data_IF_660415466409
#
_entry.id   IF_660415466409
#
_cell.length_a   1.000
_cell.length_b   1.000
_cell.length_c   1.000
_cell.angle_alpha   90.00
_cell.angle_beta   90.00
_cell.angle_gamma   90.00
#
_symmetry.space_group_name_H-M   'P 1'
#
loop_
_entity.id
_entity.type
_entity.pdbx_description
1 polymer ?
#
# COMPACT_ATOMS: atom_id res chain seq x y z
N UNK A 1 2.90 -39.72 37.00
CA UNK A 1 4.52 -38.77 36.54
C UNK A 1 3.32 -38.48 35.15
N UNK A 2 2.77 -37.77 35.02
CA UNK A 2 2.39 -36.95 33.64
C UNK A 2 3.13 -35.78 33.35
N UNK A 3 4.21 -36.14 32.40
CA UNK A 3 4.82 -34.75 31.92
C UNK A 3 3.91 -34.06 31.04
N UNK A 4 3.82 -32.97 31.67
CA UNK A 4 3.48 -31.43 30.66
C UNK A 4 4.26 -31.22 29.91
N UNK A 5 4.07 -31.24 28.17
CA UNK A 5 4.95 -30.78 27.03
C UNK A 5 4.23 -29.30 26.96
N UNK A 6 4.61 -28.01 27.52
CA UNK A 6 4.20 -27.20 27.29
C UNK A 6 5.15 -26.80 25.85
N UNK A 7 4.43 -26.80 24.74
CA UNK A 7 4.71 -26.43 23.34
C UNK A 7 4.70 -25.20 23.57
N UNK A 8 5.82 -24.04 23.65
CA UNK A 8 6.27 -23.05 23.14
C UNK A 8 6.12 -22.64 21.88
N UNK A 9 5.34 -21.67 21.42
CA UNK A 9 5.13 -21.24 20.47
C UNK A 9 6.13 -20.80 19.85
N UNK A 10 6.32 -21.31 18.80
CA UNK A 10 7.50 -21.16 17.52
C UNK A 10 7.46 -19.50 17.16
N UNK A 11 8.22 -18.66 17.77
CA UNK A 11 8.86 -17.32 17.46
C UNK A 11 8.63 -17.36 15.89
N UNK A 12 7.52 -16.58 15.27
CA UNK A 12 7.94 -16.64 13.72
C UNK A 12 8.43 -15.00 13.87
N UNK A 13 9.53 -15.63 12.92
CA UNK A 13 10.80 -13.93 13.09
C UNK A 13 10.18 -12.55 12.00
N UNK A 14 8.79 -12.41 12.16
CA UNK A 14 8.94 -10.91 11.86
C UNK A 14 10.11 -10.07 12.42
N UNK A 15 10.83 -9.49 11.40
CA UNK A 15 11.20 -8.05 12.32
C UNK A 15 10.22 -7.30 12.13
N UNK A 16 9.92 -6.83 14.36
CA UNK A 16 8.73 -6.40 14.43
C UNK A 16 8.86 -5.02 13.88
N UNK A 17 8.15 -4.88 12.55
CA UNK A 17 8.07 -3.08 12.17
C UNK A 17 7.73 -2.23 13.21
N UNK A 18 8.23 -1.14 13.37
CA UNK A 18 8.48 -0.11 14.40
C UNK A 18 7.99 0.83 13.86
N UNK A 19 7.10 1.97 14.74
CA UNK A 19 5.78 3.25 14.17
C UNK A 19 7.32 4.04 13.60
N UNK A 20 8.85 4.59 14.10
CA UNK A 20 9.76 5.45 13.57
C UNK A 20 10.28 4.30 12.45
N UNK A 21 10.07 3.01 12.08
CA UNK A 21 10.53 2.96 10.27
C UNK A 21 9.46 3.27 9.16
N UNK A 22 8.06 2.72 10.15
CA UNK A 22 6.80 3.83 9.52
C UNK A 22 6.78 5.12 9.31
N UNK A 23 7.46 5.84 10.00
CA UNK A 23 7.53 7.60 9.90
C UNK A 23 8.97 7.77 8.78
N UNK A 24 10.36 7.01 8.72
CA UNK A 24 11.08 7.25 8.29
C UNK A 24 10.68 7.16 6.63
N UNK A 25 10.18 5.94 6.38
CA UNK A 25 9.83 5.57 4.94
C UNK A 25 8.80 5.90 4.50
N UNK A 26 7.90 6.60 5.60
CA UNK A 26 6.58 7.65 4.72
C UNK A 26 7.53 9.04 4.78
N UNK A 27 7.99 9.46 5.19
CA UNK A 27 8.96 10.80 4.99
C UNK A 27 9.63 10.48 4.05
N UNK A 28 10.28 9.45 3.70
CA UNK A 28 11.29 9.52 2.12
C UNK A 28 9.95 9.31 1.05
N UNK A 29 9.07 8.66 1.32
CA UNK A 29 7.66 8.58 0.36
C UNK A 29 7.48 9.94 -0.22
N UNK A 30 7.17 10.64 1.11
CA UNK A 30 6.17 12.08 1.09
C UNK A 30 7.54 12.96 0.28
N UNK A 31 8.72 12.90 0.80
CA UNK A 31 9.99 14.03 -0.33
C UNK A 31 9.88 13.35 -1.84
N UNK A 32 10.00 12.26 -2.01
CA UNK A 32 10.13 11.34 -3.52
C UNK A 32 9.24 12.08 -4.31
N UNK A 33 7.61 12.11 -3.78
CA UNK A 33 6.68 12.82 -4.45
C UNK A 33 6.94 14.10 -4.54
N UNK A 34 7.35 15.12 -3.22
CA UNK A 34 7.31 16.15 -3.54
C UNK A 34 8.61 16.65 -5.40
N UNK A 35 9.75 15.85 -4.87
CA UNK A 35 10.58 16.07 -5.87
C UNK A 35 9.77 15.80 -7.56
N UNK A 36 8.89 14.75 -7.24
CA UNK A 36 8.32 14.55 -8.91
C UNK A 36 6.98 16.07 -8.65
N UNK A 37 6.62 16.15 -8.15
CA UNK A 37 5.20 17.39 -8.11
C UNK A 37 6.60 18.72 -8.79
N UNK A 38 7.08 19.19 -7.86
CA UNK A 38 7.55 20.21 -8.35
C UNK A 38 8.74 20.12 -9.61
N UNK A 39 8.85 18.84 -10.75
CA UNK A 39 8.81 18.84 -11.80
C UNK A 39 7.90 18.78 -12.87
N UNK A 40 7.01 18.98 -12.62
CA UNK A 40 5.11 18.93 -13.10
C UNK A 40 4.85 20.07 -13.79
N UNK A 41 4.63 19.89 -14.99
CA UNK A 41 3.85 21.18 -15.61
C UNK A 41 2.63 21.33 -15.34
N UNK A 42 2.23 22.64 -15.35
CA UNK A 42 0.17 22.40 -15.27
C UNK A 42 -0.08 21.51 -16.48
N UNK A 43 0.17 21.66 -17.54
CA UNK A 43 -0.10 20.70 -18.90
C UNK A 43 -0.42 18.88 -17.85
N UNK A 44 0.53 18.65 -17.36
CA UNK A 44 1.11 17.09 -17.17
C UNK A 44 0.18 17.42 -15.26
N UNK A 45 -0.10 18.19 -14.89
CA UNK A 45 -0.86 17.71 -13.99
C UNK A 45 -2.69 17.71 -14.31
N UNK A 46 -2.80 17.85 -15.39
CA UNK A 46 -3.99 17.98 -16.25
C UNK A 46 -3.99 16.51 -17.13
N UNK A 47 -2.84 15.67 -17.53
CA UNK A 47 -2.54 14.27 -18.22
C UNK A 47 -2.95 13.41 -17.23
N UNK A 48 -4.19 12.29 -18.14
CA UNK A 48 -4.55 11.00 -17.02
C UNK A 48 -3.38 10.57 -16.70
N UNK A 49 -3.67 9.84 -14.94
CA UNK A 49 -2.57 9.38 -14.61
C UNK A 49 -3.02 7.58 -14.96
N UNK A 50 -1.61 6.93 -14.58
CA UNK A 50 -2.40 5.41 -14.51
C UNK A 50 -3.24 5.05 -13.17
N UNK A 51 -4.22 4.36 -13.33
CA UNK A 51 -5.09 3.66 -14.11
C UNK A 51 -6.17 4.31 -14.74
N UNK A 52 -6.12 5.29 -14.94
CA UNK A 52 -6.85 6.48 -16.07
C UNK A 52 -8.14 6.79 -15.86
N UNK A 53 -8.69 6.26 -14.29
CA UNK A 53 -9.48 7.30 -14.05
C UNK A 53 -9.30 8.49 -13.80
N UNK A 54 -8.26 8.58 -13.61
CA UNK A 54 -7.84 10.18 -12.34
C UNK A 54 -6.62 11.13 -13.59
N UNK A 55 -6.83 12.24 -13.45
CA UNK A 55 -5.73 12.72 -13.56
C UNK A 55 -4.91 12.97 -12.64
N UNK A 56 -3.41 13.26 -13.02
CA UNK A 56 -2.48 13.64 -11.79
C UNK A 56 -2.89 14.34 -10.76
N UNK A 57 -3.57 15.59 -11.51
CA UNK A 57 -3.56 16.15 -10.13
C UNK A 57 -4.98 15.90 -9.11
N UNK A 58 -5.60 14.79 -9.73
CA UNK A 58 -6.89 13.99 -8.92
C UNK A 58 -6.31 13.12 -7.99
N UNK A 59 -5.15 12.32 -8.46
CA UNK A 59 -4.13 11.35 -7.59
C UNK A 59 -3.77 12.10 -6.55
N UNK A 60 -2.72 13.04 -7.15
CA UNK A 60 -2.73 14.23 -5.41
C UNK A 60 -3.57 14.90 -4.48
N UNK A 61 -4.64 15.22 -5.48
CA UNK A 61 -6.31 15.17 -4.39
C UNK A 61 -6.41 13.84 -3.28
N UNK A 62 -6.43 13.42 -4.16
CA UNK A 62 -6.38 11.80 -3.26
C UNK A 62 -5.73 11.78 -2.34
N UNK A 63 -4.01 11.81 -2.95
CA UNK A 63 -2.91 11.62 -1.56
C UNK A 63 -3.71 12.68 -0.30
N UNK A 64 -3.57 14.01 -0.69
CA UNK A 64 -3.39 15.29 0.12
C UNK A 64 -4.52 15.23 1.15
N UNK A 65 -6.04 15.35 0.35
CA UNK A 65 -7.25 14.37 1.34
C UNK A 65 -7.00 13.59 2.61
N UNK A 66 -6.11 12.58 2.07
CA UNK A 66 -5.86 11.52 2.50
C UNK A 66 -5.09 11.92 3.77
N UNK A 67 -3.84 12.47 3.85
CA UNK A 67 -3.20 13.61 4.57
C UNK A 67 -3.76 14.22 5.29
N UNK A 68 -5.01 15.09 5.44
CA UNK A 68 -5.43 15.88 5.75
C UNK A 68 -6.56 15.33 6.97
N UNK A 69 -6.91 13.88 6.31
CA UNK A 69 -7.99 13.14 7.40
C UNK A 69 -7.24 12.47 8.25
N UNK A 70 -6.14 11.94 7.72
CA UNK A 70 -4.53 10.80 8.79
C UNK A 70 -4.71 11.64 9.44
N UNK A 71 -4.42 13.19 9.55
CA UNK A 71 -3.59 14.14 10.73
C UNK A 71 -5.13 14.83 11.66
N UNK A 72 -6.33 14.72 10.89
CA UNK A 72 -7.65 14.66 11.70
C UNK A 72 -7.78 13.65 12.61
N UNK A 73 -7.60 12.63 12.06
CA UNK A 73 -8.19 11.43 13.06
C UNK A 73 -6.87 10.96 13.59
N UNK A 74 -5.93 11.29 13.94
CA UNK A 74 -4.78 11.35 15.35
C UNK A 74 -5.37 12.42 16.35
N UNK A 75 -6.31 13.48 15.96
CA UNK A 75 -6.69 14.11 17.15
C UNK A 75 -8.18 14.03 17.27
N UNK A 76 -8.77 12.88 16.84
CA UNK A 76 -10.45 13.12 16.35
C UNK A 76 -11.10 12.45 15.89
N UNK A 77 -12.03 12.66 15.68
CA UNK A 77 -13.34 12.35 14.70
C UNK A 77 -13.26 13.42 13.55
N UNK A 78 -13.46 12.68 11.92
CA UNK A 78 -12.91 13.42 10.89
C UNK A 78 -14.43 13.29 9.89
N UNK A 79 -15.34 14.62 9.57
CA UNK A 79 -16.22 14.01 8.22
C UNK A 79 -14.82 14.26 7.19
N UNK A 80 -14.95 12.54 6.50
CA UNK A 80 -14.04 12.60 5.56
C UNK A 80 -14.99 12.79 4.38
N UNK A 81 -16.18 12.84 4.01
CA UNK A 81 -16.83 13.23 3.06
C UNK A 81 -16.83 14.98 2.79
N UNK A 82 -16.87 15.92 4.05
CA UNK A 82 -16.75 17.13 3.84
C UNK A 82 -15.05 17.94 3.17
N UNK A 83 -14.12 16.79 3.66
CA UNK A 83 -12.67 16.72 3.35
C UNK A 83 -12.64 16.41 1.49
N UNK A 84 -13.47 15.41 1.21
CA UNK A 84 -13.49 14.85 -0.14
C UNK A 84 -14.01 15.83 -0.87
N UNK A 85 -15.14 16.99 -0.54
CA UNK A 85 -15.65 17.60 -1.53
C UNK A 85 -14.96 18.60 -1.71
N UNK A 86 -14.13 19.20 -0.54
CA UNK A 86 -13.84 20.30 -0.22
C UNK A 86 -12.02 20.31 -1.09
N UNK A 87 -11.82 18.77 -1.15
CA UNK A 87 -10.46 18.87 -1.97
C UNK A 87 -11.04 18.36 -3.76
N UNK A 88 -11.55 18.04 -3.84
CA UNK A 88 -12.39 17.54 -4.91
C UNK A 88 -12.56 18.93 -5.91
N UNK A 89 -13.21 20.03 -5.19
CA UNK A 89 -13.69 21.50 -5.67
C UNK A 89 -12.38 22.39 -6.08
N UNK A 90 -11.01 21.84 -5.59
CA UNK A 90 -9.78 22.35 -6.07
C UNK A 90 -9.62 22.51 -7.23
N UNK A 91 -8.84 23.66 -8.13
CA UNK A 91 -8.45 23.62 -9.45
C UNK A 91 -7.07 22.92 -9.31
N UNK A 92 -6.94 22.06 -10.18
CA UNK A 92 -5.53 21.01 -10.45
C UNK A 92 -3.68 21.42 -9.75
N UNK A 93 -3.63 23.36 -9.95
CA UNK A 93 -2.73 23.20 -9.53
C UNK A 93 -2.80 23.97 -8.02
N UNK A 94 -4.17 23.69 -7.66
CA UNK A 94 -4.53 23.98 -6.18
C UNK A 94 -3.93 22.51 -5.74
N UNK A 95 -4.90 21.29 -5.79
CA UNK A 95 -4.48 20.33 -5.71
C UNK A 95 -3.34 19.57 -5.55
N UNK A 96 -2.51 19.82 -6.40
CA UNK A 96 -0.68 19.64 -6.37
C UNK A 96 -0.28 20.52 -4.82
N UNK A 97 -0.63 22.11 -4.94
CA UNK A 97 0.08 22.76 -4.05
C UNK A 97 -0.52 22.17 -2.67
N UNK A 98 -1.27 21.96 -2.38
CA UNK A 98 -2.14 21.88 -1.20
C UNK A 98 -1.47 20.33 -0.70
N UNK A 99 -1.73 19.33 -1.70
CA UNK A 99 -1.15 17.79 -1.24
C UNK A 99 0.28 17.90 -0.60
N UNK A 100 1.27 18.79 -1.20
CA UNK A 100 2.45 19.32 -0.56
C UNK A 100 2.66 19.43 0.90
N UNK A 101 1.71 20.65 0.98
CA UNK A 101 1.21 21.17 2.01
C UNK A 101 0.47 19.92 3.22
N UNK A 102 -0.55 19.58 2.97
CA UNK A 102 -1.41 18.41 3.56
C UNK A 102 -0.11 17.56 4.11
N UNK A 103 0.79 16.50 3.21
CA UNK A 103 1.66 16.13 3.91
C UNK A 103 2.68 16.49 4.74
N UNK A 104 3.29 17.65 4.28
CA UNK A 104 4.49 18.50 5.73
C UNK A 104 3.36 18.52 6.72
N UNK A 105 1.99 18.52 7.08
CA UNK A 105 1.09 18.83 7.96
C UNK A 105 1.15 17.90 8.79
N UNK A 106 1.14 16.66 8.39
CA UNK A 106 0.80 15.26 8.62
C UNK A 106 2.23 15.03 9.29
N UNK A 107 3.63 15.15 8.42
CA UNK A 107 4.84 14.61 8.72
C UNK A 107 4.99 15.74 10.23
N UNK A 108 4.78 16.69 10.27
CA UNK A 108 4.80 17.34 11.62
C UNK A 108 4.56 17.04 12.82
N UNK A 109 2.98 16.59 13.08
CA UNK A 109 2.06 15.70 13.82
C UNK A 109 2.12 14.86 14.29
N UNK A 110 2.49 13.80 12.74
CA UNK A 110 3.75 12.37 13.01
C UNK A 110 4.83 12.21 14.23
N UNK A 111 5.88 13.70 13.96
CA UNK A 111 6.90 13.79 14.69
C UNK A 111 6.44 14.20 16.14
N UNK A 112 5.49 14.88 16.22
CA UNK A 112 5.28 15.27 17.63
C UNK A 112 4.63 14.48 19.01
N UNK A 113 4.19 13.74 17.96
CA UNK A 113 3.64 11.95 18.84
C UNK A 113 4.49 11.57 19.66
N UNK A 114 4.27 11.58 21.26
CA UNK A 114 5.18 11.21 22.09
C UNK A 114 4.47 9.27 22.25
N UNK A 115 5.77 8.58 22.33
CA UNK A 115 5.53 7.12 22.96
C UNK A 115 4.37 7.51 23.88
N UNK A 116 4.38 8.12 24.93
CA UNK A 116 2.79 7.26 25.36
C UNK A 116 1.40 7.53 24.53
N UNK A 117 1.54 9.25 24.05
CA UNK A 117 0.55 9.43 23.32
C UNK A 117 0.33 8.06 21.90
N UNK A 118 1.94 7.90 21.62
CA UNK A 118 1.20 6.33 20.70
C UNK A 118 0.42 5.66 21.17
N UNK A 119 1.04 4.95 22.40
CA UNK A 119 0.33 3.73 23.01
C UNK A 119 -0.71 3.64 23.04
N UNK A 120 -1.60 4.87 23.52
CA UNK A 120 -3.00 5.16 23.48
C UNK A 120 -3.96 5.53 22.35
N UNK A 121 -3.42 5.34 21.04
CA UNK A 121 -4.08 6.08 20.47
C UNK A 121 -4.57 4.86 19.47
N UNK A 122 -6.27 4.28 19.17
CA UNK A 122 -6.68 3.57 18.27
C UNK A 122 -7.54 4.23 17.24
N UNK A 123 -7.62 3.30 16.52
CA UNK A 123 -8.77 3.51 15.15
C UNK A 123 -9.37 2.51 14.58
N UNK A 124 -10.34 2.31 14.75
CA UNK A 124 -11.43 1.71 14.78
C UNK A 124 -11.55 1.16 13.40
N UNK A 125 -11.54 -0.24 12.90
CA UNK A 125 -10.90 -1.12 11.72
C UNK A 125 -12.23 -2.18 11.37
N UNK A 126 -13.54 -2.20 11.14
CA UNK A 126 -14.52 -3.28 11.96
C UNK A 126 -14.54 -3.55 12.98
N UNK A 127 -14.64 -4.83 13.44
CA UNK A 127 -14.37 -5.22 14.76
C UNK A 127 -13.57 -5.15 15.60
N UNK A 128 -12.48 -4.63 15.03
CA UNK A 128 -10.84 -4.53 15.98
C UNK A 128 -10.52 -3.09 15.75
N UNK A 129 -9.78 -2.83 17.04
CA UNK A 129 -8.89 -1.21 16.75
C UNK A 129 -7.55 -1.60 16.05
N UNK A 130 -7.27 -0.89 15.63
CA UNK A 130 -5.79 -0.31 14.52
C UNK A 130 -5.04 0.39 16.07
N UNK A 131 -4.05 -0.13 15.85
CA UNK A 131 -2.92 0.88 16.64
C UNK A 131 -2.17 1.61 15.39
N UNK A 132 -1.65 2.46 16.12
CA UNK A 132 -1.07 3.50 15.42
C UNK A 132 0.30 2.82 14.27
N UNK A 133 0.54 2.06 14.92
CA UNK A 133 2.24 1.77 13.60
C UNK A 133 1.24 1.29 12.40
N UNK A 134 -0.10 0.94 12.43
CA UNK A 134 -0.44 -0.68 11.61
C UNK A 134 -1.17 1.02 10.99
N UNK A 135 -2.01 1.75 11.20
CA UNK A 135 -2.54 2.86 11.03
C UNK A 135 -1.74 4.08 9.73
N UNK A 136 -0.90 3.93 10.09
CA UNK A 136 0.64 4.34 9.30
C UNK A 136 1.27 3.80 8.29
N UNK A 137 0.96 2.74 8.55
CA UNK A 137 1.31 1.57 7.50
C UNK A 137 0.23 1.91 6.44
N UNK A 138 -1.13 1.95 6.83
CA UNK A 138 -1.63 1.54 5.99
C UNK A 138 -2.41 3.14 4.53
N UNK A 139 -1.32 4.61 5.53
CA UNK A 139 -1.08 5.80 4.95
C UNK A 139 -0.18 5.38 3.93
N UNK A 140 1.26 4.69 4.21
CA UNK A 140 2.00 4.09 3.11
C UNK A 140 1.91 3.90 2.52
N UNK A 141 0.84 2.27 2.54
CA UNK A 141 0.35 2.13 1.32
C UNK A 141 -0.01 3.39 0.32
N UNK A 142 -0.99 3.87 0.80
CA UNK A 142 -1.88 5.06 -0.11
C UNK A 142 -0.73 5.74 -0.85
N UNK A 143 0.27 6.11 -0.19
CA UNK A 143 1.16 6.94 -0.53
C UNK A 143 2.14 6.40 -1.67
N UNK A 144 2.20 4.85 -1.35
CA UNK A 144 3.70 4.20 -2.57
C UNK A 144 2.84 3.97 -3.49
N UNK A 145 1.88 3.45 -3.40
CA UNK A 145 0.83 3.09 -4.63
C UNK A 145 0.76 4.20 -5.55
N UNK A 146 -0.06 5.46 -5.09
CA UNK A 146 -0.64 6.45 -5.93
C UNK A 146 0.54 7.15 -6.58
N UNK A 147 2.13 7.30 -5.83
CA UNK A 147 3.10 8.36 -6.16
C UNK A 147 3.64 7.16 -7.19
N UNK A 148 3.67 5.75 -7.58
CA UNK A 148 3.61 5.14 -8.65
C UNK A 148 3.08 5.66 -9.61
N UNK A 149 1.46 5.48 -9.51
CA UNK A 149 0.44 5.95 -10.30
C UNK A 149 1.19 6.85 -11.04
N UNK A 150 1.31 8.05 -10.47
CA UNK A 150 2.12 9.17 -11.29
C UNK A 150 3.35 9.12 -11.54
N UNK A 151 3.88 8.87 -11.57
CA UNK A 151 5.38 8.04 -11.75
C UNK A 151 5.53 7.25 -12.79
N UNK A 152 4.67 6.03 -13.05
CA UNK A 152 4.67 5.67 -14.41
C UNK A 152 3.73 6.23 -15.50
N UNK A 153 3.12 7.27 -15.31
CA UNK A 153 2.54 8.38 -16.22
C UNK A 153 3.80 8.71 -17.09
N UNK A 154 4.47 8.95 -16.82
CA UNK A 154 5.78 9.78 -17.52
C UNK A 154 6.91 8.79 -17.54
N UNK A 155 7.39 7.98 -17.21
CA UNK A 155 8.16 6.53 -16.63
C UNK A 155 7.34 5.27 -16.81
N UNK A 156 7.65 4.56 -17.61
CA UNK A 156 7.00 3.28 -17.74
C UNK A 156 7.80 2.23 -17.35
N UNK A 157 8.91 2.43 -16.63
CA UNK A 157 10.36 1.96 -16.15
C UNK A 157 10.33 2.14 -14.07
N UNK A 158 9.12 3.17 -14.01
CA UNK A 158 9.22 3.33 -12.44
C UNK A 158 8.68 1.63 -12.03
N UNK A 159 9.15 1.85 -10.45
CA UNK A 159 8.84 0.99 -9.57
C UNK A 159 8.74 1.30 -8.12
N UNK A 160 8.23 0.63 -7.38
CA UNK A 160 7.77 1.32 -5.63
C UNK A 160 9.01 0.89 -5.33
N UNK A 161 10.12 1.70 -4.61
CA UNK A 161 11.13 1.28 -3.77
C UNK A 161 11.00 0.47 -2.83
N UNK A 162 11.82 -0.64 -2.80
CA UNK A 162 12.24 -1.50 -1.99
C UNK A 162 11.90 -1.24 -0.93
N UNK A 163 12.22 -0.19 0.23
CA UNK A 163 11.83 0.19 1.59
C UNK A 163 10.76 0.46 1.74
N UNK A 164 9.95 0.77 0.84
CA UNK A 164 8.64 0.96 0.65
C UNK A 164 7.86 -0.24 0.44
N UNK A 165 7.84 -1.16 -0.32
CA UNK A 165 7.69 -2.26 -0.71
C UNK A 165 7.73 -3.16 0.50
N UNK A 166 8.76 -3.30 0.84
CA UNK A 166 8.98 -4.25 2.34
C UNK A 166 8.46 -3.82 3.76
N UNK A 167 7.27 -2.63 3.80
CA UNK A 167 6.77 -2.38 4.63
C UNK A 167 5.38 -2.85 4.49
N UNK A 168 4.82 -2.31 2.78
CA UNK A 168 3.59 -2.42 2.37
C UNK A 168 3.53 -4.00 2.11
N UNK A 169 4.47 -4.89 1.88
CA UNK A 169 3.99 -6.63 1.97
C UNK A 169 3.48 -6.85 3.06
N UNK A 170 4.27 -6.37 4.57
CA UNK A 170 3.20 -6.52 5.83
C UNK A 170 1.75 -6.40 5.64
N UNK A 171 1.00 -5.21 4.85
CA UNK A 171 -0.47 -5.38 5.28
C UNK A 171 -1.02 -6.20 3.95
N UNK A 172 -0.11 -7.00 2.83
CA UNK A 172 -0.71 -7.44 2.20
C UNK A 172 -2.00 -8.49 2.32
N UNK A 173 -1.76 -9.45 3.17
CA UNK A 173 -3.00 -9.99 3.66
C UNK A 173 -4.28 -9.50 4.08
N UNK A 174 -3.96 -8.72 4.47
CA UNK A 174 -5.58 -7.48 4.44
C UNK A 174 -5.60 -7.26 3.31
N UNK A 175 -5.08 -6.56 2.85
CA UNK A 175 -5.66 -5.94 1.37
C UNK A 175 -5.70 -7.02 0.43
N UNK A 176 -5.57 -7.98 0.25
CA UNK A 176 -5.96 -8.84 -0.82
C UNK A 176 -7.41 -9.53 -0.56
N UNK A 177 -7.66 -9.65 1.02
CA UNK A 177 -9.04 -9.84 1.66
C UNK A 177 -10.19 -8.69 0.85
N UNK A 178 -9.46 -7.54 1.03
CA UNK A 178 -10.34 -6.62 0.61
C UNK A 178 -10.50 -6.05 -1.06
N UNK A 179 -9.43 -6.35 -1.68
CA UNK A 179 -9.15 -6.06 -3.04
C UNK A 179 -9.43 -7.26 -4.13
N UNK A 180 -9.35 -8.38 -3.58
CA UNK A 180 -9.20 -9.61 -4.28
C UNK A 180 -10.83 -9.59 -4.70
N UNK A 181 -10.77 -10.28 -5.45
CA UNK A 181 -12.58 -10.96 -6.35
C UNK A 181 -12.07 -11.92 -7.05
N UNK A 182 -13.62 -12.93 -6.44
CA UNK A 182 -14.16 -14.38 -7.13
C UNK A 182 -13.83 -14.29 -8.55
N UNK A 183 -12.67 -15.61 -9.01
CA UNK A 183 -12.57 -15.72 -10.81
C UNK A 183 -13.38 -16.57 -11.07
N UNK A 184 -14.02 -17.33 -10.36
CA UNK A 184 -14.71 -18.64 -10.97
C UNK A 184 -14.08 -19.97 -10.43
N UNK A 185 -12.36 -19.77 -10.16
CA UNK A 185 -11.16 -20.76 -10.29
C UNK A 185 -11.12 -21.08 -8.41
N UNK A 186 -11.13 -22.31 -8.01
CA UNK A 186 -10.84 -22.47 -6.68
C UNK A 186 -9.36 -23.56 -6.78
N UNK A 187 -8.33 -22.30 -6.33
CA UNK A 187 -6.73 -23.04 -6.64
C UNK A 187 -5.85 -22.31 -5.25
N UNK A 188 -4.64 -22.76 -4.94
CA UNK A 188 -3.94 -21.86 -4.14
C UNK A 188 -2.74 -21.76 -5.46
N UNK A 189 -2.15 -20.67 -5.11
CA UNK A 189 -0.86 -20.37 -5.65
C UNK A 189 0.33 -20.35 -4.78
N UNK A 190 1.65 -20.92 -5.03
CA UNK A 190 2.66 -20.47 -4.35
C UNK A 190 3.51 -19.11 -4.77
N UNK A 191 3.60 -18.05 -4.38
CA UNK A 191 4.47 -16.76 -4.59
C UNK A 191 5.64 -16.87 -3.80
N UNK A 192 6.70 -16.29 -3.98
CA UNK A 192 8.23 -15.94 -3.94
C UNK A 192 8.52 -14.19 -4.08
N UNK A 193 8.95 -13.10 -3.37
CA UNK A 193 9.25 -12.44 -4.03
C UNK A 193 10.56 -12.45 -3.55
N UNK A 194 11.50 -11.06 -4.22
CA UNK A 194 12.65 -10.39 -4.42
C UNK A 194 12.74 -9.38 -3.90
N UNK A 195 13.30 -9.28 -2.70
CA UNK A 195 13.78 -7.69 -2.71
C UNK A 195 12.16 -6.83 -2.12
N UNK A 196 11.78 -7.35 -1.02
CA UNK A 196 12.49 -8.19 0.10
C UNK A 196 11.98 -9.91 -0.17
N UNK A 197 12.96 -10.66 0.16
CA UNK A 197 12.69 -11.80 -0.11
C UNK A 197 11.59 -12.53 0.78
N UNK A 198 10.40 -13.29 0.49
CA UNK A 198 8.77 -13.83 1.68
C UNK A 198 8.46 -14.53 0.71
N UNK A 199 7.50 -15.46 1.30
CA UNK A 199 7.21 -16.17 0.61
C UNK A 199 5.55 -16.54 0.75
N UNK A 200 4.68 -16.63 0.19
CA UNK A 200 3.41 -16.46 0.20
C UNK A 200 2.07 -17.59 -0.42
N UNK A 201 1.13 -17.72 -0.19
CA UNK A 201 0.13 -18.62 -0.85
C UNK A 201 -0.29 -17.60 -0.96
N UNK A 202 -1.25 -17.85 -2.44
CA UNK A 202 -2.42 -16.94 -2.77
C UNK A 202 -3.41 -18.11 -2.96
N UNK A 203 -4.50 -17.86 -2.36
CA UNK A 203 -6.11 -18.84 -1.79
C UNK A 203 -6.49 -18.17 -3.50
N UNK A 204 -7.00 -18.59 -4.08
CA UNK A 204 -8.08 -18.38 -5.35
C UNK A 204 -9.84 -18.71 -4.49
N UNK A 205 -10.45 -18.19 -3.70
CA UNK A 205 -11.87 -19.10 -3.54
C UNK A 205 -13.24 -18.81 -4.23
N UNK A 206 -14.61 -18.92 -3.51
CA UNK A 206 -15.36 -19.01 -4.23
C UNK A 206 -16.53 -17.54 -3.60
N UNK A 207 -15.56 -17.03 -2.80
CA UNK A 207 -15.80 -15.65 -2.12
C UNK A 207 -15.02 -14.78 -1.80
N UNK A 208 -13.72 -14.84 -2.59
CA UNK A 208 -12.77 -13.87 -2.70
C UNK A 208 -11.45 -14.61 -2.76
N UNK A 209 -10.08 -13.53 -2.39
CA UNK A 209 -8.90 -14.28 -2.09
C UNK A 209 -8.72 -14.01 -1.01
N UNK A 210 -7.40 -14.94 -0.49
CA UNK A 210 -6.96 -14.24 0.60
C UNK A 210 -5.49 -14.72 0.64
N UNK A 211 -4.51 -14.00 0.96
CA UNK A 211 -3.05 -14.26 1.32
C UNK A 211 -2.29 -14.62 2.25
N UNK A 212 -1.60 -15.29 2.53
CA UNK A 212 -1.11 -16.18 3.76
C UNK A 212 0.47 -15.86 3.67
N UNK A 213 1.12 -15.43 4.68
CA UNK A 213 2.59 -15.28 4.63
C UNK A 213 2.97 -17.04 4.61
N UNK A 214 3.59 -17.45 4.06
CA UNK A 214 4.49 -19.07 4.26
C UNK A 214 6.15 -18.93 4.78
N UNK A 215 6.63 -20.10 5.45
CA UNK A 215 8.13 -20.19 5.48
C UNK A 215 8.63 -20.56 3.59
N UNK A 216 9.49 -19.94 3.91
CA UNK A 216 10.28 -20.44 2.37
C UNK A 216 10.06 -21.43 1.85
N UNK A 217 9.57 -21.16 0.27
CA UNK A 217 9.56 -21.79 -0.76
C UNK A 217 10.75 -22.25 -1.62
N UNK A 218 10.58 -24.08 -2.16
CA UNK A 218 12.42 -24.45 -2.36
C UNK A 218 11.27 -23.71 -4.06
N UNK A 219 10.72 -24.35 -4.45
CA UNK A 219 9.63 -24.17 -5.53
C UNK A 219 8.40 -23.68 -5.69
N UNK A 220 8.08 -22.16 -5.94
CA UNK A 220 7.17 -21.17 -5.72
C UNK A 220 6.55 -21.13 -7.13
N UNK A 221 5.29 -21.87 -7.36
CA UNK A 221 4.47 -21.39 -9.15
C UNK A 221 4.88 -19.79 -9.83
N UNK A 222 5.41 -18.97 -8.61
CA UNK A 222 5.54 -17.45 -9.60
C UNK A 222 6.53 -17.27 -8.70
N UNK A 223 7.68 -16.20 -9.13
CA UNK A 223 8.79 -15.65 -8.82
C UNK A 223 8.93 -14.45 -8.72
N UNK A 224 8.67 -13.15 -8.50
CA UNK A 224 8.41 -11.39 -8.85
C UNK A 224 9.29 -10.83 -7.78
N UNK A 225 9.69 -9.41 -8.57
CA UNK A 225 10.12 -8.18 -7.31
C UNK A 225 8.85 -8.43 -5.97
N UNK A 226 9.22 -7.83 -4.77
CA UNK A 226 8.43 -7.51 -4.19
C UNK A 226 7.08 -6.10 -3.98
N UNK A 227 7.85 -5.14 -4.83
CA UNK A 227 7.32 -4.57 -5.56
C UNK A 227 6.49 -4.91 -6.51
N UNK A 228 6.59 -5.57 -7.27
CA UNK A 228 5.41 -6.20 -8.36
C UNK A 228 4.46 -7.33 -7.69
N UNK A 229 4.47 -7.57 -6.54
CA UNK A 229 3.42 -8.38 -5.42
C UNK A 229 2.42 -7.18 -5.03
N UNK A 230 2.85 -5.80 -4.43
CA UNK A 230 2.48 -4.74 -4.12
C UNK A 230 1.43 -4.34 -5.02
N UNK A 231 2.05 -4.17 -6.00
CA UNK A 231 1.57 -3.85 -7.30
C UNK A 231 -0.22 -5.07 -7.72
N UNK A 232 0.24 -5.76 -7.94
CA UNK A 232 -0.58 -6.79 -8.14
C UNK A 232 -1.78 -6.77 -7.54
N UNK A 233 -1.49 -7.08 -5.99
CA UNK A 233 -2.59 -7.01 -5.16
C UNK A 233 -3.26 -5.90 -5.31
N UNK A 234 -2.96 -4.45 -5.79
CA UNK A 234 -3.71 -3.05 -5.94
C UNK A 234 -4.15 -3.26 -7.74
N UNK A 235 -3.82 -4.24 -8.35
CA UNK A 235 -4.78 -4.45 -9.64
C UNK A 235 -3.50 -3.46 -10.24
N UNK A 236 -2.67 -3.16 -10.04
CA UNK A 236 -1.39 -2.42 -11.14
C UNK A 236 -0.17 -2.85 -11.38
N UNK A 237 -0.34 -4.36 -12.14
CA UNK A 237 0.50 -5.33 -12.56
C UNK A 237 -0.12 -5.52 -13.81
N UNK A 238 -0.16 -4.66 -15.10
CA UNK A 238 -0.96 -4.89 -16.02
C UNK A 238 0.79 -5.61 -16.77
N UNK A 239 0.32 -6.28 -17.96
CA UNK A 239 1.36 -6.73 -19.08
C UNK A 239 2.64 -5.74 -19.21
N UNK A 240 2.08 -4.34 -20.03
CA UNK A 240 2.91 -3.11 -20.11
C UNK A 240 4.17 -3.10 -19.17
N UNK A 241 3.42 -2.95 -17.53
CA UNK A 241 4.13 -2.64 -16.80
C UNK A 241 4.83 -3.55 -15.55
N UNK A 242 5.11 -4.57 -16.35
CA UNK A 242 5.39 -5.91 -15.71
C UNK A 242 6.96 -6.25 -15.97
N UNK A 243 7.62 -6.02 -14.19
CA UNK A 243 9.20 -6.46 -14.48
C UNK A 243 9.06 -8.18 -14.87
N UNK A 244 10.34 -8.85 -15.22
CA UNK A 244 10.69 -9.70 -15.75
C UNK A 244 9.68 -10.96 -14.03
N UNK A 245 9.05 -11.99 -14.24
CA UNK A 245 8.60 -12.56 -13.27
C UNK A 245 8.85 -14.18 -14.50
N UNK A 246 9.31 -15.04 -12.84
CA UNK A 246 9.21 -16.75 -13.16
C UNK A 246 8.06 -17.12 -12.83
N UNK A 247 7.96 -18.30 -13.93
CA UNK A 247 6.79 -19.24 -13.41
C UNK A 247 5.59 -18.98 -14.90
N UNK A 248 4.60 -19.75 -14.62
CA UNK A 248 3.71 -19.76 -15.49
C UNK A 248 2.72 -18.66 -15.89
N UNK A 249 2.87 -17.65 -17.11
CA UNK A 249 1.86 -17.22 -17.42
C UNK A 249 0.33 -16.84 -17.34
N UNK A 250 -0.31 -18.31 -17.34
CA UNK A 250 -1.62 -18.06 -16.87
C UNK A 250 -1.92 -18.16 -15.51
N UNK A 251 -1.06 -18.51 -14.62
CA UNK A 251 -1.02 -18.76 -13.60
C UNK A 251 -1.21 -16.94 -12.59
N UNK A 252 0.00 -16.29 -13.44
CA UNK A 252 -0.30 -14.65 -13.55
C UNK A 252 -1.42 -14.56 -13.77
N UNK A 253 -1.76 -14.61 -15.21
CA UNK A 253 -3.44 -13.88 -15.97
C UNK A 253 -3.92 -13.92 -15.17
N UNK A 254 -4.08 -15.56 -13.48
CA UNK A 254 -5.26 -15.84 -12.95
C UNK A 254 -5.11 -14.98 -11.88
N UNK A 255 -4.60 -14.40 -11.34
CA UNK A 255 -4.16 -13.13 -10.22
C UNK A 255 -4.70 -12.68 -10.58
N UNK A 256 -4.04 -11.66 -11.87
CA UNK A 256 -4.52 -10.42 -12.71
C UNK A 256 -6.05 -10.28 -12.64
N UNK A 257 -6.52 -11.04 -13.02
CA UNK A 257 -8.29 -11.14 -12.96
C UNK A 257 -8.64 -11.35 -11.39
N UNK A 258 -7.89 -11.90 -9.89
CA UNK A 258 -8.36 -12.06 -9.21
C UNK A 258 -8.02 -10.62 -8.14
N UNK A 259 -7.19 -9.74 -9.17
CA UNK A 259 -6.95 -8.58 -8.28
C UNK A 259 -7.11 -7.32 -9.95
N UNK A 260 -8.87 -7.01 -9.40
CA UNK A 260 -8.88 -6.31 -10.51
C UNK A 260 -8.55 -4.58 -10.47
N UNK A 261 -8.23 -4.26 -9.41
CA UNK A 261 -7.94 -2.92 -9.03
C UNK A 261 -9.26 -2.65 -8.13
N UNK A 262 -9.23 -1.52 -7.41
CA UNK A 262 -9.68 -0.77 -6.17
C UNK A 262 -10.03 0.42 -7.08
#
# INVERSE_FOLDING_TARGET
>A
MTSDHHEEPAASGELGVTLETQREVLASSVERLAVLVHSLTPQQLRQQAYPSKWTVAQVLSHLGSGAVITRLRLDGDVDMQAVWDEWNAKDPDAQAADSMRADAALQARLASITPGEAAGLRFPMGPTDMDLTTFIGLRLNEHAVHTWDIEVTFDDSAAIPSAEAELVIGTLAMMAGFAGKPTGTQRTLSVRTKEPERSFEIALRSDGVALSPRPTLETPDLELPGEALVRLVYGRLDPAHSPTIVGNASDLEELRKAFPGI
#
